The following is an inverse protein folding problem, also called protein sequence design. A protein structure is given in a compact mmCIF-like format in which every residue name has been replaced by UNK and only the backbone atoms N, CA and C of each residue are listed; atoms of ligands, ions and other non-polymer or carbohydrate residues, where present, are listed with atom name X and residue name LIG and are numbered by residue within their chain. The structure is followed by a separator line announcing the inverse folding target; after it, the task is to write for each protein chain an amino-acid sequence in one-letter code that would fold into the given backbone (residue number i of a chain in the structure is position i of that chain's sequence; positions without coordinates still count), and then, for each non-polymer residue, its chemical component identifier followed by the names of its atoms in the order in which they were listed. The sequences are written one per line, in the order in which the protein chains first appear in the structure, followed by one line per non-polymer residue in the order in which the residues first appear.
data_IF_718309957874
#
_entry.id   IF_718309957874
#
_cell.length_a   1.000
_cell.length_b   1.000
_cell.length_c   1.000
_cell.angle_alpha   90.00
_cell.angle_beta   90.00
_cell.angle_gamma   90.00
#
_symmetry.space_group_name_H-M   'P 1'
#
loop_
_entity.id
_entity.type
_entity.pdbx_description
1 polymer ?
#
# COMPACT_ATOMS: atom_id res chain seq x y z
N UNK A 1 -58.24 38.76 69.67
CA UNK A 1 -57.03 38.38 69.04
C UNK A 1 -57.41 37.60 68.16
N UNK A 2 -57.35 37.52 66.82
CA UNK A 2 -57.09 37.17 65.69
C UNK A 2 -55.64 36.95 65.06
N UNK A 3 -55.43 35.63 65.14
CA UNK A 3 -53.79 34.94 64.59
C UNK A 3 -53.87 34.84 63.34
N UNK A 4 -53.16 35.54 62.79
CA UNK A 4 -52.90 35.24 61.02
C UNK A 4 -52.45 34.20 61.15
N UNK A 5 -52.56 33.10 60.39
CA UNK A 5 -52.20 32.17 59.74
C UNK A 5 -50.85 32.46 58.78
N UNK A 6 -49.78 32.56 59.02
CA UNK A 6 -48.87 32.45 57.73
C UNK A 6 -49.05 31.37 56.94
N UNK A 7 -49.23 31.57 55.72
CA UNK A 7 -49.36 30.17 54.32
C UNK A 7 -47.80 30.34 54.30
N UNK A 8 -47.21 28.75 54.61
CA UNK A 8 -46.04 28.27 54.31
C UNK A 8 -46.01 28.63 53.06
N UNK A 9 -45.26 29.35 52.39
CA UNK A 9 -44.76 29.11 50.84
C UNK A 9 -44.13 27.88 50.36
N UNK A 10 -44.69 27.15 49.00
CA UNK A 10 -44.23 25.91 48.89
C UNK A 10 -42.84 26.01 48.22
N UNK A 11 -41.70 24.55 48.79
CA UNK A 11 -40.16 24.68 49.06
C UNK A 11 -40.77 24.76 47.20
N UNK A 12 -39.35 25.35 46.87
CA UNK A 12 -38.85 25.99 45.47
C UNK A 12 -38.99 24.17 44.63
N UNK A 13 -39.44 23.99 43.50
CA UNK A 13 -38.97 22.43 43.01
C UNK A 13 -37.94 22.01 42.66
N UNK A 14 -37.24 21.15 42.45
CA UNK A 14 -35.93 20.85 42.88
C UNK A 14 -35.75 20.62 41.43
N UNK A 15 -34.34 21.60 41.08
CA UNK A 15 -33.84 20.98 39.58
C UNK A 15 -33.97 20.08 39.01
N UNK A 16 -34.79 20.02 38.07
CA UNK A 16 -34.88 18.38 37.16
C UNK A 16 -33.48 18.07 36.48
N UNK A 17 -33.41 16.97 36.98
CA UNK A 17 -32.13 16.19 36.44
C UNK A 17 -32.38 15.76 34.94
N UNK A 18 -31.52 16.08 33.93
CA UNK A 18 -31.65 15.75 32.68
C UNK A 18 -31.28 14.26 32.66
N UNK A 19 -32.17 13.36 32.00
CA UNK A 19 -31.60 11.99 31.99
C UNK A 19 -30.64 11.83 30.64
N UNK A 20 -30.02 11.26 30.46
CA UNK A 20 -28.98 10.98 29.17
C UNK A 20 -29.46 10.58 28.49
N UNK A 21 -31.04 9.90 27.65
CA UNK A 21 -31.33 9.88 27.19
C UNK A 21 -32.18 10.82 26.37
N UNK A 22 -32.72 11.98 26.96
CA UNK A 22 -33.56 12.82 27.14
C UNK A 22 -32.51 14.20 26.29
N UNK A 23 -30.99 13.90 26.70
CA UNK A 23 -29.88 14.91 26.12
C UNK A 23 -29.88 14.53 24.95
N UNK A 24 -29.58 13.06 24.51
CA UNK A 24 -29.24 12.28 22.67
C UNK A 24 -30.92 13.07 22.40
N UNK A 25 -31.86 12.75 22.87
CA UNK A 25 -33.32 13.51 22.04
C UNK A 25 -33.01 14.44 22.28
N UNK A 26 -33.05 15.60 22.67
CA UNK A 26 -32.84 17.19 22.87
C UNK A 26 -31.44 17.53 21.23
N UNK A 27 -30.64 16.68 21.77
CA UNK A 27 -29.05 17.21 20.34
C UNK A 27 -29.79 16.53 19.19
N UNK A 28 -30.37 15.50 19.36
CA UNK A 28 -30.81 15.39 17.83
C UNK A 28 -32.25 15.75 16.63
N UNK A 29 -32.63 16.37 17.99
CA UNK A 29 -34.08 17.54 17.29
C UNK A 29 -33.05 18.57 17.16
N UNK A 30 -32.02 19.47 17.41
CA UNK A 30 -31.25 20.35 16.57
C UNK A 30 -30.67 19.94 15.53
N UNK A 31 -30.30 18.77 15.33
CA UNK A 31 -29.60 18.43 14.15
C UNK A 31 -30.75 18.65 13.18
N UNK A 32 -32.47 18.00 13.02
CA UNK A 32 -33.08 17.98 12.26
C UNK A 32 -33.63 19.13 11.54
N UNK A 33 -33.24 20.58 12.65
CA UNK A 33 -34.17 21.86 12.08
C UNK A 33 -33.10 22.60 11.23
N UNK A 34 -31.80 21.88 10.56
CA UNK A 34 -30.95 22.54 9.87
C UNK A 34 -30.25 21.35 9.08
N UNK A 35 -30.75 20.36 8.08
CA UNK A 35 -30.18 19.36 7.54
C UNK A 35 -28.99 19.95 6.49
N UNK A 36 -29.37 21.31 5.76
CA UNK A 36 -27.92 21.58 4.83
C UNK A 36 -26.50 21.62 5.27
N UNK A 37 -27.02 22.31 6.84
CA UNK A 37 -25.41 22.78 7.34
C UNK A 37 -25.15 21.98 8.19
N UNK A 38 -25.99 20.91 8.80
CA UNK A 38 -25.40 19.42 9.53
C UNK A 38 -24.72 18.97 8.61
N UNK A 39 -25.46 18.64 7.17
CA UNK A 39 -24.70 17.91 6.08
C UNK A 39 -23.41 18.39 5.62
N UNK A 40 -23.21 19.64 5.53
CA UNK A 40 -21.92 20.42 4.98
C UNK A 40 -20.66 20.04 6.43
N UNK A 41 -21.51 20.84 7.64
CA UNK A 41 -20.10 20.00 8.59
C UNK A 41 -19.69 18.40 8.27
N UNK A 42 -20.81 18.31 8.49
CA UNK A 42 -20.13 16.31 8.43
C UNK A 42 -19.44 15.93 7.49
N UNK A 43 -20.04 16.38 6.41
CA UNK A 43 -19.03 16.17 5.02
C UNK A 43 -17.33 16.33 4.75
N UNK A 44 -17.14 17.63 5.61
CA UNK A 44 -15.69 17.81 5.89
C UNK A 44 -14.88 16.92 7.18
N UNK A 45 -15.45 16.13 7.94
CA UNK A 45 -15.04 15.31 9.14
C UNK A 45 -14.98 14.36 8.11
N UNK A 46 -16.35 13.97 7.39
CA UNK A 46 -16.36 12.38 7.13
C UNK A 46 -15.24 12.43 5.71
N UNK A 47 -15.21 13.49 5.08
CA UNK A 47 -14.04 13.25 4.12
C UNK A 47 -12.57 13.00 4.36
N UNK A 48 -12.44 13.78 5.74
CA UNK A 48 -10.60 13.68 6.40
C UNK A 48 -10.82 12.15 6.76
N UNK A 49 -12.07 11.79 7.43
CA UNK A 49 -11.67 10.26 8.37
C UNK A 49 -12.04 9.40 6.89
N UNK A 50 -12.40 9.48 5.66
CA UNK A 50 -12.48 8.46 4.77
C UNK A 50 -11.21 8.39 4.14
N UNK A 51 -10.57 9.42 3.83
CA UNK A 51 -8.88 9.62 3.08
C UNK A 51 -8.22 8.88 4.09
N UNK A 52 -8.14 8.97 5.35
CA UNK A 52 -7.39 8.10 6.65
C UNK A 52 -7.82 6.96 6.54
N UNK A 53 -9.25 6.48 6.21
CA UNK A 53 -9.27 5.06 6.69
C UNK A 53 -8.76 4.28 4.91
N UNK A 54 -9.60 5.01 4.00
CA UNK A 54 -8.85 4.67 2.70
C UNK A 54 -7.66 4.74 2.24
N UNK A 55 -6.40 5.56 2.87
CA UNK A 55 -5.17 5.40 2.93
C UNK A 55 -4.67 4.45 4.02
N UNK A 56 -4.84 3.90 5.01
CA UNK A 56 -4.29 3.01 5.53
C UNK A 56 -4.64 1.48 5.36
N UNK A 57 -6.23 1.51 4.68
CA UNK A 57 -6.81 0.55 4.01
C UNK A 57 -5.99 0.10 2.86
N UNK A 58 -5.98 0.88 1.95
CA UNK A 58 -4.54 0.66 0.69
C UNK A 58 -3.40 -0.18 1.12
N UNK A 59 -2.63 0.99 2.00
CA UNK A 59 -1.45 0.48 2.34
C UNK A 59 -1.21 -0.83 3.18
N UNK A 60 -2.24 -1.46 4.07
CA UNK A 60 -2.56 -2.58 4.57
C UNK A 60 -2.34 -3.93 3.51
N UNK A 61 -3.40 -3.31 2.27
CA UNK A 61 -3.77 -4.24 1.52
C UNK A 61 -2.92 -4.55 0.48
N UNK A 62 -2.24 -3.48 -0.12
CA UNK A 62 -0.89 -3.61 -0.82
C UNK A 62 -0.16 -4.42 0.02
N UNK A 63 0.11 -3.95 0.99
CA UNK A 63 1.46 -4.83 1.71
C UNK A 63 0.79 -6.35 2.17
N UNK A 64 -0.54 -6.76 2.42
CA UNK A 64 -0.69 -7.74 1.77
C UNK A 64 -0.91 -8.81 1.12
N UNK A 65 -0.92 -8.32 -0.21
CA UNK A 65 -0.90 -9.03 -1.58
C UNK A 65 0.82 -8.67 -1.92
N UNK A 66 1.84 -8.39 -1.33
CA UNK A 66 2.98 -8.27 -1.41
C UNK A 66 3.80 -9.52 -0.69
N UNK A 67 3.10 -9.70 0.31
CA UNK A 67 3.50 -10.65 1.32
C UNK A 67 2.96 -12.07 0.91
N UNK A 68 1.97 -11.79 0.57
CA UNK A 68 1.34 -13.42 -0.25
C UNK A 68 2.01 -13.85 -1.52
N UNK A 69 2.41 -12.63 -1.95
CA UNK A 69 3.38 -13.01 -3.32
C UNK A 69 4.65 -13.35 -2.69
N UNK A 70 5.13 -12.84 -2.21
CA UNK A 70 6.69 -13.39 -1.23
C UNK A 70 6.48 -14.78 -0.84
N UNK A 71 5.36 -15.15 -0.21
CA UNK A 71 5.07 -16.54 0.25
C UNK A 71 4.95 -18.04 -0.59
N UNK A 72 4.43 -17.16 -1.76
CA UNK A 72 4.55 -17.93 -3.19
C UNK A 72 5.77 -18.68 -3.68
N UNK A 73 6.49 -17.01 -4.31
CA UNK A 73 7.52 -17.26 -4.76
C UNK A 73 8.90 -17.86 -3.83
N UNK A 74 8.48 -17.83 -2.29
CA UNK A 74 9.61 -18.05 -1.59
C UNK A 74 10.58 -16.98 -1.42
N UNK A 75 11.17 -16.94 -0.20
CA UNK A 75 11.84 -15.95 0.10
C UNK A 75 13.56 -15.91 -0.13
N UNK A 76 13.85 -17.10 -0.20
CA UNK A 76 15.17 -18.13 -0.04
C UNK A 76 15.93 -18.01 -1.84
N UNK A 77 15.57 -17.28 -2.54
CA UNK A 77 16.69 -17.40 -3.51
C UNK A 77 17.28 -15.89 -3.12
N UNK A 78 18.58 -16.37 -3.55
CA UNK A 78 19.80 -15.57 -3.23
C UNK A 78 20.72 -15.62 -4.70
N UNK A 79 20.82 -14.54 -5.36
CA UNK A 79 21.91 -14.25 -6.57
C UNK A 79 23.14 -13.88 -6.47
N UNK A 80 24.07 -14.65 -6.90
CA UNK A 80 25.30 -13.63 -7.05
C UNK A 80 25.66 -13.09 -8.19
N UNK A 81 26.41 -11.48 -8.50
CA UNK A 81 26.47 -11.17 -9.45
C UNK A 81 28.12 -10.64 -9.78
N UNK A 82 28.43 -10.39 -10.96
CA UNK A 82 29.64 -9.30 -10.40
C UNK A 82 29.50 -8.14 -10.58
N UNK A 83 29.95 -7.08 -10.23
CA UNK A 83 29.73 -5.77 -10.56
C UNK A 83 30.24 -5.32 -11.11
N UNK A 84 30.38 -4.50 -12.74
CA UNK A 84 31.14 -3.78 -12.98
C UNK A 84 32.13 -3.03 -12.34
N UNK A 85 33.23 -3.00 -12.16
CA UNK A 85 34.18 -2.12 -11.62
C UNK A 85 34.67 -1.37 -12.79
N UNK A 86 34.63 -0.22 -12.44
CA UNK A 86 35.36 1.22 -13.43
C UNK A 86 36.96 1.13 -13.54
N UNK A 87 37.64 0.49 -13.52
CA UNK A 87 39.23 -0.12 -12.76
C UNK A 87 39.25 -1.54 -13.56
N UNK A 88 40.15 -1.30 -14.34
CA UNK A 88 41.46 -1.91 -15.27
C UNK A 88 41.19 -3.77 -14.84
N UNK A 89 39.82 -4.07 -14.22
CA UNK A 89 40.16 -5.51 -13.90
C UNK A 89 38.86 -6.18 -14.34
N UNK A 90 38.95 -7.14 -15.57
CA UNK A 90 37.50 -7.82 -15.76
C UNK A 90 37.48 -9.01 -14.97
N UNK A 91 36.40 -8.87 -14.09
CA UNK A 91 36.43 -9.98 -12.99
C UNK A 91 35.23 -10.98 -13.69
N UNK A 92 35.33 -12.01 -14.00
CA UNK A 92 34.47 -13.60 -14.65
C UNK A 92 34.24 -14.50 -13.29
N UNK A 93 32.95 -14.86 -13.48
CA UNK A 93 32.32 -15.70 -12.78
C UNK A 93 33.21 -16.95 -13.19
N UNK A 94 33.80 -18.34 -12.75
CA UNK A 94 34.41 -19.12 -13.62
C UNK A 94 32.92 -19.97 -13.42
N UNK A 95 33.26 -20.81 -15.00
CA UNK A 95 32.39 -21.96 -15.68
C UNK A 95 31.91 -22.48 -14.47
N UNK A 96 32.66 -23.41 -13.50
CA UNK A 96 32.59 -24.24 -12.51
C UNK A 96 31.67 -23.45 -11.34
N UNK A 97 30.95 -22.04 -11.60
CA UNK A 97 30.40 -21.43 -10.10
C UNK A 97 29.12 -22.04 -9.69
N UNK A 98 28.46 -22.73 -10.95
CA UNK A 98 27.49 -23.33 -10.00
C UNK A 98 27.23 -24.85 -9.55
N UNK A 99 28.94 -25.47 -10.21
CA UNK A 99 28.75 -27.11 -9.27
C UNK A 99 29.68 -26.27 -8.33
N UNK A 100 30.13 -25.22 -7.64
CA UNK A 100 30.73 -24.86 -6.66
C UNK A 100 29.68 -24.75 -5.59
N UNK A 101 28.97 -23.66 -6.32
CA UNK A 101 27.69 -23.26 -4.90
C UNK A 101 27.04 -24.86 -4.33
N UNK A 102 26.63 -25.64 -5.27
CA UNK A 102 26.07 -26.84 -5.08
C UNK A 102 26.60 -27.42 -4.24
N UNK A 103 27.79 -27.27 -3.39
CA UNK A 103 28.64 -27.73 -2.72
C UNK A 103 28.61 -27.19 -1.74
N UNK A 104 27.87 -26.10 -0.99
CA UNK A 104 27.31 -25.43 -0.14
C UNK A 104 26.40 -26.82 0.39
N UNK A 105 26.61 -27.18 1.29
CA UNK A 105 25.86 -27.98 2.09
C UNK A 105 23.88 -27.47 2.22
N UNK A 106 23.18 -26.86 2.36
CA UNK A 106 22.18 -26.24 2.63
C UNK A 106 21.82 -26.34 1.41
N UNK A 107 22.61 -25.70 0.37
CA UNK A 107 21.93 -25.09 -1.10
C UNK A 107 21.45 -26.52 -1.83
N UNK A 108 20.10 -26.81 -2.16
CA UNK A 108 18.93 -27.29 -2.78
C UNK A 108 19.12 -27.37 -4.29
N UNK A 109 19.06 -26.14 -4.70
CA UNK A 109 19.28 -25.92 -6.13
C UNK A 109 19.87 -24.39 -6.28
N UNK A 110 21.50 -24.77 -7.50
CA UNK A 110 21.54 -23.76 -8.22
C UNK A 110 21.52 -23.65 -9.61
N UNK A 111 21.76 -22.95 -10.07
CA UNK A 111 22.08 -22.55 -11.52
C UNK A 111 22.31 -20.75 -12.14
N UNK A 112 22.67 -20.51 -13.24
CA UNK A 112 23.34 -19.68 -13.72
C UNK A 112 22.76 -19.20 -14.79
N UNK A 113 22.66 -17.74 -14.95
CA UNK A 113 22.72 -16.88 -16.60
C UNK A 113 23.77 -16.55 -16.98
N UNK A 114 24.20 -16.20 -18.21
CA UNK A 114 25.21 -15.89 -19.41
C UNK A 114 24.65 -15.09 -19.59
N UNK A 115 25.81 -13.48 -19.79
CA UNK A 115 25.43 -12.27 -20.97
C UNK A 115 25.81 -12.86 -22.25
N UNK A 116 24.90 -12.59 -23.42
CA UNK A 116 25.21 -13.01 -24.74
C UNK A 116 25.83 -11.98 -25.29
N UNK A 117 26.49 -11.29 -25.82
CA UNK A 117 26.73 -10.05 -26.85
C UNK A 117 25.44 -10.51 -28.25
N UNK A 118 24.34 -10.36 -28.42
CA UNK A 118 23.66 -10.53 -29.52
C UNK A 118 22.52 -9.42 -29.66
N UNK A 119 22.76 -8.61 -30.71
CA UNK A 119 21.64 -8.27 -31.10
C UNK A 119 20.34 -8.36 -31.68
N UNK A 120 18.92 -8.01 -31.02
CA UNK A 120 17.92 -9.06 -31.14
C UNK A 120 16.63 -8.22 -32.15
N UNK A 121 16.46 -8.53 -33.17
CA UNK A 121 15.52 -7.81 -33.90
C UNK A 121 14.17 -8.77 -34.36
N UNK A 122 12.77 -8.17 -34.46
CA UNK A 122 11.56 -8.80 -34.88
C UNK A 122 12.30 -9.62 -36.24
N UNK A 123 12.98 -9.27 -37.28
CA UNK A 123 12.98 -9.64 -38.56
C UNK A 123 14.52 -9.30 -38.82
N UNK A 124 14.52 -9.61 -39.99
CA UNK A 124 16.19 -9.44 -40.77
C UNK A 124 15.84 -7.67 -41.90
N UNK A 125 14.59 -7.59 -41.77
CA UNK A 125 13.83 -6.16 -42.21
C UNK A 125 14.55 -4.76 -41.86
N UNK A 126 14.04 -5.21 -40.11
CA UNK A 126 14.62 -4.56 -38.88
C UNK A 126 16.05 -3.57 -39.02
N UNK A 127 16.56 -2.63 -39.04
CA UNK A 127 17.71 -2.65 -39.27
C UNK A 127 18.48 -2.32 -37.63
N UNK A 128 19.79 -3.26 -37.68
CA UNK A 128 20.48 -3.74 -36.67
C UNK A 128 20.58 -2.97 -35.80
N UNK A 129 20.73 -1.54 -35.96
CA UNK A 129 20.45 -0.62 -34.85
C UNK A 129 19.37 -0.22 -34.07
N UNK A 130 18.35 -0.54 -34.89
CA UNK A 130 16.62 -0.69 -34.13
C UNK A 130 16.81 -1.98 -32.96
N UNK A 131 17.19 -2.39 -31.88
CA UNK A 131 17.20 -2.98 -31.02
C UNK A 131 16.15 -2.64 -30.14
N UNK A 132 14.79 -3.61 -29.84
CA UNK A 132 13.45 -3.44 -28.78
C UNK A 132 14.03 -2.99 -27.50
N UNK A 133 15.45 -3.11 -26.84
CA UNK A 133 15.41 -2.84 -25.34
C UNK A 133 15.51 -4.57 -24.73
N UNK A 134 15.31 -5.10 -25.61
CA UNK A 134 15.37 -6.45 -25.79
C UNK A 134 16.81 -7.25 -25.52
N UNK A 135 17.60 -8.09 -24.71
CA UNK A 135 19.12 -8.98 -24.34
C UNK A 135 19.21 -9.84 -24.58
N UNK A 136 20.31 -10.81 -24.46
CA UNK A 136 20.28 -12.08 -25.14
C UNK A 136 21.09 -12.14 -23.52
N UNK A 137 20.68 -13.43 -23.25
CA UNK A 137 21.26 -14.56 -22.11
C UNK A 137 21.50 -15.90 -22.64
N UNK A 138 22.75 -16.58 -22.04
CA UNK A 138 22.69 -18.20 -22.14
C UNK A 138 21.67 -18.37 -21.11
N UNK A 139 20.83 -19.17 -20.74
CA UNK A 139 19.90 -20.02 -19.80
C UNK A 139 20.16 -21.78 -19.38
N UNK A 140 20.91 -22.29 -18.45
CA UNK A 140 20.52 -23.24 -17.91
C UNK A 140 19.16 -24.12 -17.73
N UNK A 141 18.91 -25.45 -17.94
CA UNK A 141 17.64 -25.88 -18.30
C UNK A 141 17.00 -26.18 -16.86
N UNK A 142 17.31 -25.56 -15.89
CA UNK A 142 17.41 -26.00 -14.36
C UNK A 142 16.52 -24.59 -14.02
N UNK A 143 16.94 -23.33 -14.69
CA UNK A 143 16.84 -22.03 -14.65
C UNK A 143 14.97 -21.47 -13.92
N UNK A 144 14.37 -22.36 -14.66
CA UNK A 144 12.77 -21.77 -14.37
C UNK A 144 12.56 -22.83 -12.35
N UNK A 145 13.04 -23.88 -12.34
CA UNK A 145 13.16 -24.47 -11.33
C UNK A 145 13.49 -23.83 -10.08
N UNK A 146 14.91 -22.91 -10.32
CA UNK A 146 15.19 -22.45 -9.19
C UNK A 146 14.74 -21.42 -9.05
N UNK A 147 14.18 -20.69 -9.94
CA UNK A 147 13.30 -19.47 -9.82
C UNK A 147 11.64 -19.33 -9.45
N UNK A 148 11.42 -20.88 -9.28
CA UNK A 148 10.11 -21.12 -9.32
C UNK A 148 9.30 -20.12 -10.71
N UNK A 149 9.66 -20.02 -11.45
CA UNK A 149 9.04 -19.41 -12.61
C UNK A 149 8.16 -20.52 -13.64
N UNK A 150 7.26 -20.10 -14.49
CA UNK A 150 6.46 -20.91 -14.94
C UNK A 150 6.72 -20.27 -16.55
N UNK A 151 5.87 -21.12 -17.92
CA UNK A 151 5.74 -20.94 -18.95
C UNK A 151 4.30 -20.21 -19.22
N UNK A 152 4.10 -19.18 -19.41
CA UNK A 152 2.97 -18.93 -20.32
C UNK A 152 2.27 -19.54 -21.99
N UNK A 153 3.60 -19.10 -22.78
CA UNK A 153 2.99 -20.35 -23.70
C UNK A 153 4.03 -21.21 -24.08
N UNK A 154 3.50 -22.28 -24.96
CA UNK A 154 5.13 -23.28 -25.12
C UNK A 154 5.64 -23.79 -24.39
N UNK A 155 7.12 -24.01 -24.46
CA UNK A 155 7.69 -24.93 -23.54
C UNK A 155 9.18 -24.12 -23.12
N UNK A 156 9.80 -24.98 -21.97
CA UNK A 156 11.07 -24.19 -21.74
C UNK A 156 11.74 -25.19 -22.26
N UNK A 157 13.21 -24.77 -22.18
CA UNK A 157 14.35 -25.59 -22.81
C UNK A 157 14.26 -26.68 -22.32
N UNK A 158 15.02 -27.65 -22.63
CA UNK A 158 15.45 -28.96 -22.31
C UNK A 158 16.81 -29.50 -22.97
N UNK A 159 17.16 -30.89 -22.67
CA UNK A 159 18.51 -31.52 -22.88
C UNK A 159 18.78 -31.31 -24.68
N UNK A 160 17.59 -31.37 -25.12
CA UNK A 160 17.62 -31.69 -26.98
C UNK A 160 17.61 -30.59 -27.25
N UNK A 161 16.73 -29.30 -26.64
CA UNK A 161 16.57 -27.62 -27.35
C UNK A 161 17.82 -27.31 -26.92
N UNK A 162 18.32 -26.96 -25.53
CA UNK A 162 19.32 -26.33 -25.49
C UNK A 162 20.46 -26.14 -26.63
N UNK A 163 20.78 -26.83 -27.38
CA UNK A 163 21.89 -27.15 -28.16
C UNK A 163 21.50 -26.67 -29.52
N UNK A 164 19.92 -26.10 -30.11
CA UNK A 164 19.57 -25.83 -31.22
C UNK A 164 19.27 -24.36 -31.45
N UNK A 165 18.99 -23.52 -32.41
CA UNK A 165 19.01 -22.35 -32.77
C UNK A 165 17.39 -21.81 -32.61
N UNK A 166 17.09 -22.32 -31.15
CA UNK A 166 15.39 -21.65 -30.52
C UNK A 166 16.16 -20.91 -29.11
N UNK A 167 15.04 -20.20 -28.83
CA UNK A 167 14.87 -19.10 -27.79
C UNK A 167 13.23 -18.94 -26.85
N UNK A 168 13.35 -18.91 -25.97
CA UNK A 168 12.34 -18.71 -25.10
C UNK A 168 12.19 -17.37 -24.18
N UNK A 169 11.04 -16.19 -24.41
CA UNK A 169 11.30 -15.10 -24.14
C UNK A 169 10.52 -14.62 -23.21
N UNK A 170 11.60 -13.71 -22.00
CA UNK A 170 10.60 -13.08 -21.38
C UNK A 170 8.95 -12.56 -21.96
N UNK A 171 8.34 -12.14 -20.68
CA UNK A 171 7.53 -11.46 -20.71
C UNK A 171 7.53 -10.03 -21.78
N UNK A 172 7.88 -9.49 -20.87
CA UNK A 172 8.10 -8.24 -22.02
C UNK A 172 9.06 -8.05 -22.92
N UNK A 173 9.94 -9.20 -23.39
CA UNK A 173 10.70 -9.26 -24.75
C UNK A 173 9.87 -9.29 -26.11
N UNK A 174 9.09 -10.44 -25.39
CA UNK A 174 7.76 -11.19 -26.19
C UNK A 174 7.09 -9.74 -26.66
N UNK A 175 6.52 -9.03 -26.03
CA UNK A 175 5.37 -7.85 -26.25
C UNK A 175 6.40 -6.91 -26.77
N UNK A 176 7.60 -6.96 -27.01
CA UNK A 176 8.18 -5.36 -27.44
C UNK A 176 8.48 -5.80 -28.86
N UNK A 177 8.93 -7.63 -29.46
CA UNK A 177 9.28 -7.96 -30.02
C UNK A 177 8.04 -7.82 -31.22
N UNK A 178 7.07 -8.27 -30.89
CA UNK A 178 5.26 -8.25 -31.48
C UNK A 178 5.40 -9.80 -31.23
N UNK A 179 5.47 -10.70 -30.74
CA UNK A 179 5.56 -12.41 -30.28
C UNK A 179 4.76 -12.88 -29.73
N UNK A 180 3.61 -13.33 -30.67
CA UNK A 180 2.37 -13.76 -29.68
C UNK A 180 2.40 -14.56 -29.67
N UNK A 181 2.92 -15.67 -30.19
CA UNK A 181 3.06 -17.59 -29.92
C UNK A 181 4.34 -18.18 -29.89
N UNK A 182 4.73 -19.07 -29.75
CA UNK A 182 5.62 -20.17 -30.41
C UNK A 182 5.73 -20.54 -31.49
N UNK A 183 6.46 -20.72 -32.09
CA UNK A 183 6.92 -21.55 -33.78
C UNK A 183 7.10 -20.24 -34.50
N UNK A 184 7.12 -18.68 -34.13
CA UNK A 184 7.54 -17.41 -34.44
C UNK A 184 9.07 -17.30 -34.50
N UNK A 185 9.83 -16.59 -35.75
CA UNK A 185 11.01 -16.28 -35.36
C UNK A 185 11.21 -14.81 -35.32
N UNK A 186 12.77 -15.14 -34.58
CA UNK A 186 13.56 -13.83 -34.43
C UNK A 186 14.86 -13.92 -34.82
N UNK A 187 15.51 -12.27 -35.06
CA UNK A 187 16.41 -12.65 -35.50
C UNK A 187 17.60 -12.01 -34.28
N UNK A 188 18.69 -12.52 -34.00
CA UNK A 188 19.68 -12.68 -33.19
C UNK A 188 20.72 -12.62 -33.68
N UNK A 189 21.79 -11.28 -34.23
CA UNK A 189 22.76 -10.92 -34.83
C UNK A 189 22.30 -11.34 -36.52
N UNK A 190 22.57 -12.31 -37.10
CA UNK A 190 22.53 -13.08 -38.16
C UNK A 190 21.56 -14.59 -38.14
N UNK A 191 21.70 -14.77 -37.01
CA UNK A 191 21.00 -16.19 -36.63
C UNK A 191 19.37 -15.97 -36.30
N UNK A 192 18.53 -16.87 -37.58
CA UNK A 192 17.20 -16.91 -36.91
C UNK A 192 17.15 -18.11 -35.81
N UNK A 193 16.46 -17.61 -35.24
CA UNK A 193 15.87 -18.19 -33.65
C UNK A 193 14.71 -18.54 -33.67
N UNK A 194 13.89 -19.47 -33.44
CA UNK A 194 12.31 -20.12 -33.08
C UNK A 194 12.13 -19.60 -31.93
N UNK A 195 11.00 -19.34 -31.63
CA UNK A 195 10.84 -18.71 -30.39
C UNK A 195 9.67 -20.42 -29.93
N UNK A 196 10.55 -20.82 -29.16
CA UNK A 196 9.62 -22.31 -28.27
C UNK A 196 8.64 -21.56 -27.23
N UNK A 197 9.32 -20.59 -26.05
CA UNK A 197 8.15 -20.62 -25.10
C UNK A 197 8.24 -18.46 -25.08
N UNK A 198 7.26 -18.49 -24.32
CA UNK A 198 7.33 -17.45 -23.83
C UNK A 198 7.18 -17.26 -22.03
N UNK A 199 7.54 -16.85 -21.34
CA UNK A 199 8.05 -16.70 -19.94
C UNK A 199 6.64 -16.38 -19.20
N UNK A 200 6.37 -16.32 -18.35
CA UNK A 200 5.24 -15.85 -17.58
C UNK A 200 6.22 -14.44 -17.11
N UNK A 201 5.57 -13.09 -16.37
CA UNK A 201 6.82 -12.65 -15.48
C UNK A 201 6.83 -12.92 -14.56
N UNK A 202 8.21 -12.72 -14.52
CA UNK A 202 9.19 -13.25 -13.62
C UNK A 202 9.55 -12.13 -12.02
N UNK A 203 8.53 -12.78 -11.15
CA UNK A 203 8.46 -11.29 -10.05
C UNK A 203 9.78 -11.31 -9.12
N UNK A 204 10.52 -12.00 -9.32
CA UNK A 204 11.57 -12.45 -8.29
C UNK A 204 12.97 -11.58 -9.07
N UNK A 205 12.99 -11.76 -10.56
CA UNK A 205 13.94 -11.50 -11.34
C UNK A 205 13.61 -10.71 -12.36
N UNK A 206 12.95 -9.90 -12.47
CA UNK A 206 12.07 -9.05 -13.48
C UNK A 206 12.93 -8.31 -14.67
N UNK A 207 14.46 -8.84 -14.43
CA UNK A 207 15.43 -8.19 -15.53
C UNK A 207 15.01 -9.55 -16.63
N UNK A 208 15.04 -10.33 -16.19
CA UNK A 208 14.89 -11.81 -17.21
C UNK A 208 13.44 -11.93 -18.01
N UNK A 209 12.23 -10.93 -17.98
CA UNK A 209 11.14 -10.09 -18.49
C UNK A 209 11.54 -9.67 -19.74
N UNK A 210 12.78 -9.18 -19.71
CA UNK A 210 13.62 -8.06 -20.56
C UNK A 210 14.52 -9.10 -22.11
N UNK A 211 14.64 -10.73 -21.81
CA UNK A 211 15.61 -10.74 -22.26
C UNK A 211 15.34 -12.52 -23.02
N UNK A 212 15.80 -12.10 -23.99
CA UNK A 212 15.71 -13.41 -25.06
C UNK A 212 16.53 -15.15 -24.29
N UNK A 213 15.97 -15.75 -23.91
CA UNK A 213 17.28 -16.49 -23.22
C UNK A 213 17.76 -18.07 -24.46
N UNK A 214 18.38 -18.24 -24.64
CA UNK A 214 18.81 -19.72 -24.85
C UNK A 214 20.13 -20.29 -24.66
N UNK A 215 20.25 -21.46 -24.71
CA UNK A 215 21.17 -22.88 -23.74
C UNK A 215 22.66 -22.15 -23.78
N UNK A 216 23.28 -22.53 -23.19
CA UNK A 216 24.72 -22.45 -23.00
C UNK A 216 25.27 -22.84 -24.20
N UNK A 217 24.65 -24.14 -24.51
CA UNK A 217 25.42 -24.95 -25.82
C UNK A 217 25.27 -24.04 -27.30
N UNK A 218 24.15 -23.57 -27.12
CA UNK A 218 23.26 -23.12 -28.50
C UNK A 218 24.41 -21.74 -28.79
N UNK A 219 24.11 -20.91 -27.44
CA UNK A 219 24.94 -19.40 -27.20
C UNK A 219 26.46 -19.48 -27.85
N UNK A 220 27.12 -20.65 -26.81
CA UNK A 220 28.66 -21.03 -27.35
C UNK A 220 29.02 -20.71 -28.73
N UNK A 221 27.79 -21.96 -29.58
CA UNK A 221 28.12 -22.07 -30.56
C UNK A 221 27.61 -20.90 -31.91
N UNK A 222 26.40 -20.71 -31.66
CA UNK A 222 26.36 -19.49 -32.49
C UNK A 222 26.36 -18.09 -32.16
N UNK A 223 26.58 -17.89 -31.12
CA UNK A 223 26.80 -16.33 -30.78
C UNK A 223 28.69 -15.88 -30.13
N UNK A 224 28.97 -17.05 -30.00
CA UNK A 224 30.98 -17.00 -29.66
C UNK A 224 30.61 -16.80 -27.48
N UNK A 225 29.24 -17.18 -27.19
CA UNK A 225 29.44 -16.85 -25.66
C UNK A 225 30.87 -18.08 -25.09
N UNK A 226 31.22 -17.27 -24.07
CA UNK A 226 32.14 -17.98 -23.32
C UNK A 226 32.22 -19.01 -22.66
N UNK A 227 31.16 -19.08 -22.12
CA UNK A 227 30.66 -20.03 -21.31
C UNK A 227 30.71 -20.19 -19.74
N UNK A 228 31.35 -18.49 -19.18
CA UNK A 228 31.07 -18.29 -17.95
C UNK A 228 29.89 -17.58 -17.55
N UNK A 229 29.05 -17.62 -16.53
CA UNK A 229 28.20 -17.21 -16.16
C UNK A 229 28.31 -15.69 -15.70
N UNK A 230 27.24 -14.71 -15.86
CA UNK A 230 27.13 -13.05 -15.06
C UNK A 230 26.75 -13.78 -14.11
N UNK A 231 25.94 -14.11 -13.91
CA UNK A 231 24.61 -13.99 -12.30
C UNK A 231 24.42 -15.70 -12.50
N UNK A 232 24.74 -15.83 -11.19
CA UNK A 232 24.33 -17.27 -10.56
C UNK A 232 23.32 -16.90 -9.21
N UNK A 233 22.15 -17.96 -9.78
CA UNK A 233 21.18 -18.52 -8.57
C UNK A 233 21.07 -19.04 -7.67
N UNK A 234 20.77 -19.47 -6.58
CA UNK A 234 20.66 -20.53 -5.18
C UNK A 234 19.12 -20.35 -5.00
N UNK A 235 19.21 -21.42 -4.32
CA UNK A 235 17.54 -21.42 -3.42
C UNK A 235 18.04 -22.81 -2.59
N UNK A 236 17.95 -22.03 -0.94
CA UNK A 236 18.41 -22.85 0.18
C UNK A 236 16.94 -22.66 1.26
N UNK A 237 16.96 -23.71 2.20
CA UNK A 237 16.18 -23.70 3.23
C UNK A 237 16.39 -21.96 4.02
N UNK A 238 14.95 -21.76 4.06
CA UNK A 238 14.79 -19.78 4.88
C UNK A 238 15.74 -20.11 6.09
N UNK A 239 15.59 -21.14 6.78
CA UNK A 239 15.99 -21.37 8.26
C UNK A 239 17.85 -21.06 8.17
N UNK A 240 18.47 -21.38 6.64
CA UNK A 240 19.97 -21.59 6.41
C UNK A 240 20.55 -20.55 5.28
N UNK A 241 19.20 -19.82 4.88
CA UNK A 241 19.91 -18.49 3.76
C UNK A 241 20.50 -17.76 4.18
N UNK A 242 20.65 -16.94 5.20
CA UNK A 242 21.93 -16.26 5.67
C UNK A 242 23.31 -16.64 6.16
N UNK A 243 22.92 -17.91 6.40
CA UNK A 243 24.42 -19.11 6.36
C UNK A 243 25.21 -19.17 4.98
N UNK A 244 24.24 -19.30 4.11
CA UNK A 244 24.59 -19.41 2.81
C UNK A 244 25.30 -18.37 2.16
N UNK A 245 24.53 -17.28 2.20
CA UNK A 245 24.99 -15.79 1.71
C UNK A 245 26.12 -14.98 2.16
N UNK A 246 26.47 -15.55 3.38
CA UNK A 246 27.65 -15.20 4.30
C UNK A 246 29.28 -15.80 3.19
N UNK A 247 28.80 -17.10 2.42
CA UNK A 247 30.18 -17.78 2.11
C UNK A 247 29.70 -17.41 0.33
N UNK A 248 28.51 -17.18 -0.30
CA UNK A 248 28.28 -17.13 -1.61
C UNK A 248 29.31 -16.66 -2.39
N UNK A 249 29.64 -15.23 -1.66
CA UNK A 249 30.58 -14.27 -2.80
C UNK A 249 31.97 -15.08 -2.88
N UNK A 250 32.36 -15.60 -1.49
CA UNK A 250 33.98 -16.26 -1.56
C UNK A 250 33.78 -17.45 -2.59
N UNK A 251 32.50 -18.27 -2.47
CA UNK A 251 32.30 -19.42 -3.31
C UNK A 251 32.53 -19.39 -4.32
N UNK A 252 31.43 -18.20 -5.27
CA UNK A 252 31.34 -18.38 -6.38
C UNK A 252 32.41 -17.45 -7.11
N UNK A 253 33.58 -16.73 -6.27
CA UNK A 253 34.83 -16.47 -7.04
C UNK A 253 35.78 -16.29 -5.87
N UNK A 254 36.55 -17.21 -5.85
CA UNK A 254 37.88 -17.59 -4.70
C UNK A 254 39.11 -16.04 -4.84
N UNK A 255 38.77 -15.64 -4.23
CA UNK A 255 40.11 -14.23 -4.37
C UNK A 255 39.56 -13.13 -4.89
N UNK A 256 38.31 -12.90 -5.56
CA UNK A 256 37.39 -11.80 -6.27
C UNK A 256 36.36 -11.46 -5.49
N UNK A 257 36.03 -11.72 -4.21
CA UNK A 257 34.81 -11.78 -3.48
C UNK A 257 34.42 -10.74 -3.21
N UNK A 258 35.03 -9.23 -3.15
CA UNK A 258 34.95 -8.50 -2.90
C UNK A 258 34.37 -7.15 -3.96
N UNK A 259 34.13 -8.16 -5.84
CA UNK A 259 33.53 -7.62 -6.82
C UNK A 259 32.60 -8.52 -7.17
N UNK A 260 31.76 -9.69 -5.94
CA UNK A 260 30.82 -10.02 -6.02
C UNK A 260 29.53 -9.24 -5.17
N UNK A 261 28.67 -9.09 -5.75
CA UNK A 261 27.52 -8.48 -5.06
C UNK A 261 26.62 -9.44 -5.18
N UNK A 262 26.32 -9.89 -3.82
CA UNK A 262 25.45 -10.61 -3.44
C UNK A 262 24.02 -10.41 -2.97
N UNK A 263 22.90 -10.66 -3.54
CA UNK A 263 21.48 -9.97 -3.35
C UNK A 263 20.46 -11.34 -3.14
N UNK A 264 19.41 -10.47 -2.27
CA UNK A 264 18.17 -11.50 -2.12
C UNK A 264 17.23 -10.69 -3.26
N UNK A 265 16.82 -10.87 -3.46
CA UNK A 265 15.48 -10.16 -4.41
C UNK A 265 14.35 -9.77 -3.39
N UNK A 266 13.60 -10.66 -2.85
CA UNK A 266 12.35 -10.43 -2.05
C UNK A 266 13.19 -8.97 -0.71
N UNK A 267 14.41 -8.80 -0.70
CA UNK A 267 14.60 -7.47 -0.04
C UNK A 267 14.50 -6.17 -0.59
N UNK A 268 14.60 -6.54 -1.68
CA UNK A 268 14.26 -5.13 -2.73
C UNK A 268 12.38 -4.95 -2.97
N UNK A 269 11.86 -5.88 -3.10
CA UNK A 269 10.66 -5.82 -2.79
C UNK A 269 10.35 -5.44 -1.50
N UNK A 270 10.72 -5.72 -0.48
CA UNK A 270 10.55 -5.54 0.65
C UNK A 270 10.79 -3.60 1.08
N UNK A 271 12.09 -3.50 0.41
CA UNK A 271 12.39 -2.32 0.49
C UNK A 271 11.62 -1.33 -0.11
N UNK A 272 10.86 -1.98 -1.49
CA UNK A 272 10.06 -1.45 -2.33
C UNK A 272 8.95 -0.82 -1.24
N UNK A 273 8.32 -1.68 -0.48
CA UNK A 273 7.36 -1.52 0.07
C UNK A 273 7.49 -1.11 1.74
N UNK A 274 8.61 -0.35 1.51
CA UNK A 274 8.93 0.44 3.00
C UNK A 274 9.40 2.64 2.48
N UNK A 275 9.43 2.17 1.12
CA UNK A 275 9.44 3.40 0.75
C UNK A 275 7.63 4.28 0.66
N UNK A 276 6.72 3.14 0.46
CA UNK A 276 5.55 3.60 0.38
C UNK A 276 5.15 4.01 2.06
N UNK A 277 5.72 3.82 3.10
CA UNK A 277 5.48 4.00 3.93
C UNK A 277 5.71 5.69 4.56
N UNK A 278 6.33 6.09 4.05
CA UNK A 278 6.81 7.75 3.79
C UNK A 278 5.82 8.63 2.96
N UNK A 279 5.37 7.82 1.66
CA UNK A 279 3.91 8.46 1.36
C UNK A 279 2.48 8.48 2.00
N UNK A 280 2.69 7.08 2.72
CA UNK A 280 1.42 6.77 2.99
C UNK A 280 1.30 7.92 4.93
N UNK A 281 2.39 8.21 5.66
CA UNK A 281 2.37 8.85 6.46
C UNK A 281 1.89 10.56 5.61
N UNK A 282 2.51 11.10 5.05
CA UNK A 282 1.82 12.14 4.08
C UNK A 282 0.54 12.12 4.30
N UNK A 283 0.43 10.93 3.63
CA UNK A 283 -1.38 11.40 3.34
C UNK A 283 -2.20 11.16 4.32
N UNK A 284 -1.61 10.78 5.67
CA UNK A 284 -2.51 10.45 6.89
C UNK A 284 -2.27 12.10 7.45
N UNK A 285 -1.02 12.50 6.99
CA UNK A 285 -0.98 14.18 7.36
C UNK A 285 -2.09 15.03 6.96
N UNK A 286 -2.20 14.77 5.54
CA UNK A 286 -3.46 15.62 5.15
C UNK A 286 -4.64 15.22 5.49
N UNK A 287 -4.71 14.05 6.13
CA UNK A 287 -5.90 13.64 6.38
C UNK A 287 -6.33 14.24 7.86
N UNK A 288 -5.26 14.26 8.60
CA UNK A 288 -5.21 15.27 9.85
C UNK A 288 -5.78 17.12 9.68
N UNK A 289 -4.96 17.25 8.69
CA UNK A 289 -5.37 19.00 8.29
C UNK A 289 -6.57 18.65 8.06
N UNK A 290 -7.37 17.96 7.08
CA UNK A 290 -8.37 18.04 6.33
C UNK A 290 -9.98 17.90 7.46
N UNK A 291 -9.52 16.90 8.88
CA UNK A 291 -10.21 16.71 10.12
C UNK A 291 -10.14 17.84 10.59
N UNK A 292 -8.84 18.53 11.12
CA UNK A 292 -8.64 19.97 11.69
C UNK A 292 -9.74 21.02 11.01
N UNK A 293 -9.97 20.96 9.74
CA UNK A 293 -10.80 22.25 8.85
C UNK A 293 -11.87 21.12 8.75
N UNK A 294 -12.35 20.03 9.48
CA UNK A 294 -13.78 20.11 9.89
C UNK A 294 -14.69 20.01 11.11
N UNK A 295 -13.61 19.77 11.63
CA UNK A 295 -13.31 20.56 13.29
C UNK A 295 -13.72 22.09 13.36
N UNK A 296 -13.08 22.69 12.76
CA UNK A 296 -13.82 24.14 12.59
C UNK A 296 -15.05 25.09 12.23
N UNK A 297 -15.29 23.91 11.24
CA UNK A 297 -16.50 23.65 10.50
C UNK A 297 -17.47 23.43 11.00
N UNK A 298 -16.91 22.60 12.26
CA UNK A 298 -18.16 22.27 13.44
C UNK A 298 -18.03 23.28 14.39
N UNK A 299 -17.08 24.18 15.00
CA UNK A 299 -17.26 24.88 15.93
C UNK A 299 -17.76 26.07 15.07
N UNK A 300 -17.84 26.78 14.09
CA UNK A 300 -18.31 27.30 13.53
C UNK A 300 -20.08 26.97 13.59
N UNK A 301 -20.06 26.42 12.95
CA UNK A 301 -21.78 25.72 12.68
C UNK A 301 -22.34 26.24 14.33
N UNK A 302 -22.09 25.44 15.41
CA UNK A 302 -22.15 25.60 16.40
C UNK A 302 -22.35 26.74 16.96
N UNK A 303 -21.04 27.70 16.80
CA UNK A 303 -21.34 29.14 17.16
C UNK A 303 -22.76 30.09 16.44
N UNK A 304 -22.74 30.02 15.27
CA UNK A 304 -23.82 30.33 14.56
C UNK A 304 -25.24 29.85 15.37
N UNK A 305 -25.23 28.54 15.36
CA UNK A 305 -26.87 27.90 16.35
C UNK A 305 -27.06 28.54 17.74
N UNK A 306 -26.36 28.52 18.75
CA UNK A 306 -25.96 29.52 19.40
C UNK A 306 -26.96 30.66 19.41
N UNK A 307 -26.37 31.56 18.22
CA UNK A 307 -26.28 32.77 17.89
C UNK A 307 -28.08 32.80 17.32
N UNK A 308 -28.48 31.94 16.55
CA UNK A 308 -29.71 31.86 16.43
C UNK A 308 -30.64 31.22 17.54
N UNK A 309 -30.45 30.62 18.21
CA UNK A 309 -31.24 30.06 19.15
C UNK A 309 -31.36 30.68 20.66
N UNK A 310 -30.90 31.87 20.38
CA UNK A 310 -30.45 32.87 21.74
C UNK A 310 -31.80 32.94 22.74
N UNK A 311 -32.87 33.28 21.92
CA UNK A 311 -33.96 33.63 22.95
C UNK A 311 -34.80 32.39 23.26
N UNK A 312 -34.75 31.35 22.69
CA UNK A 312 -34.60 29.94 23.49
C UNK A 312 -34.48 29.70 24.28
N UNK A 313 -33.05 29.54 24.34
CA UNK A 313 -32.09 29.18 25.43
C UNK A 313 -32.50 30.05 26.33
N UNK A 314 -32.66 31.68 26.42
CA UNK A 314 -33.13 32.34 27.40
C UNK A 314 -34.15 31.89 27.97
N UNK A 315 -35.04 31.83 27.24
CA UNK A 315 -36.74 31.47 27.60
C UNK A 315 -36.66 30.36 28.96
N UNK A 316 -35.37 28.98 28.44
CA UNK A 316 -35.30 27.77 28.88
C UNK A 316 -34.65 28.28 30.45
N UNK A 317 -33.78 29.20 30.37
CA UNK A 317 -32.95 29.52 31.17
C UNK A 317 -33.78 30.38 32.45
N UNK A 318 -34.72 30.70 32.07
CA UNK A 318 -35.91 31.89 32.33
C UNK A 318 -36.82 31.02 33.65
N UNK A 319 -36.99 29.55 32.67
CA UNK A 319 -37.90 28.65 33.54
C UNK A 319 -37.02 27.63 34.34
N UNK A 320 -36.05 27.98 34.64
CA UNK A 320 -34.73 27.21 36.04
C UNK A 320 -34.10 26.07 34.97
N UNK A 321 -33.87 26.17 33.72
CA UNK A 321 -32.73 25.07 33.02
C UNK A 321 -31.44 25.93 33.92
N UNK A 322 -30.75 25.00 34.37
CA UNK A 322 -29.00 25.04 34.72
C UNK A 322 -28.16 25.41 33.59
N UNK A 323 -27.27 25.93 33.78
CA UNK A 323 -25.82 26.59 32.64
C UNK A 323 -25.27 24.72 32.40
N UNK A 324 -25.79 24.14 33.44
CA UNK A 324 -24.89 21.78 33.31
C UNK A 324 -25.72 21.72 32.01
N UNK A 325 -27.17 22.15 31.91
CA UNK A 325 -27.76 21.58 30.77
C UNK A 325 -27.98 22.23 29.80
N UNK A 326 -27.86 23.16 29.45
CA UNK A 326 -27.90 24.06 28.44
C UNK A 326 -25.99 23.24 27.74
N UNK A 327 -25.31 23.25 28.57
CA UNK A 327 -23.79 22.78 28.29
C UNK A 327 -23.41 21.30 27.39
N UNK A 328 -24.86 20.39 28.39
CA UNK A 328 -24.73 19.30 27.55
C UNK A 328 -25.39 19.10 26.72
N UNK A 329 -26.12 19.97 26.54
CA UNK A 329 -26.96 19.97 25.35
C UNK A 329 -26.02 19.99 24.47
N UNK A 330 -25.35 21.21 23.94
CA UNK A 330 -24.67 21.67 23.06
C UNK A 330 -23.53 20.95 22.80
N UNK A 331 -22.80 20.40 23.67
CA UNK A 331 -21.77 19.35 23.72
C UNK A 331 -22.80 17.86 23.13
N UNK A 332 -23.84 17.66 23.40
CA UNK A 332 -24.29 16.32 22.37
C UNK A 332 -24.40 16.81 21.70
N UNK A 333 -24.74 17.60 20.70
CA UNK A 333 -24.86 18.31 19.21
C UNK A 333 -23.80 18.24 18.39
N UNK A 334 -22.84 18.96 19.08
CA UNK A 334 -21.25 18.47 18.51
C UNK A 334 -20.97 17.53 18.17
N UNK A 335 -20.97 16.13 19.25
CA UNK A 335 -20.82 15.12 19.56
C UNK A 335 -21.38 14.38 18.35
N UNK A 336 -22.72 14.26 18.37
CA UNK A 336 -23.83 13.39 17.18
C UNK A 336 -23.61 14.43 15.96
N UNK A 337 -22.73 15.29 15.66
CA UNK A 337 -22.74 15.94 14.35
C UNK A 337 -21.20 15.10 14.08
N UNK A 338 -19.98 15.06 15.04
CA UNK A 338 -18.66 14.64 14.44
C UNK A 338 -18.77 12.79 14.79
N UNK A 339 -20.07 12.46 15.41
CA UNK A 339 -19.97 10.56 14.94
C UNK A 339 -20.42 10.45 13.84
N UNK A 340 -21.77 11.03 13.16
CA UNK A 340 -22.16 11.06 12.06
C UNK A 340 -21.34 11.09 10.61
N UNK A 341 -20.58 12.36 11.38
CA UNK A 341 -19.62 12.24 9.76
C UNK A 341 -18.02 11.49 10.30
N UNK A 342 -18.20 11.20 11.04
CA UNK A 342 -17.04 9.77 11.62
C UNK A 342 -17.79 8.95 10.90
N UNK A 343 -18.64 8.34 11.09
CA UNK A 343 -19.26 6.94 11.01
C UNK A 343 -19.19 7.00 9.51
N UNK A 344 -20.02 7.72 8.68
CA UNK A 344 -20.57 8.05 7.02
C UNK A 344 -18.43 8.16 6.56
N UNK A 345 -17.30 8.80 7.63
CA UNK A 345 -16.37 9.02 6.52
C UNK A 345 -15.79 7.33 6.70
N UNK A 346 -15.68 6.62 7.66
CA UNK A 346 -15.42 5.47 8.07
C UNK A 346 -15.59 4.54 7.53
N UNK A 347 -17.30 4.48 6.67
CA UNK A 347 -17.62 3.51 6.22
C UNK A 347 -17.44 3.86 4.54
N UNK A 348 -16.85 5.05 3.90
CA UNK A 348 -17.02 5.66 2.57
C UNK A 348 -15.53 5.12 2.43
N UNK A 349 -14.31 5.28 3.52
CA UNK A 349 -13.44 4.58 3.42
C UNK A 349 -12.96 3.98 3.62
N UNK A 350 -14.00 2.95 4.01
CA UNK A 350 -13.81 1.37 4.04
C UNK A 350 -14.36 0.70 2.23
N UNK A 351 -15.16 1.70 2.06
CA UNK A 351 -16.17 0.89 0.86
C UNK A 351 -15.08 1.67 -0.30
N UNK A 352 -14.17 2.71 0.16
CA UNK A 352 -13.33 3.07 -1.29
C UNK A 352 -11.90 2.45 -1.29
N UNK A 353 -11.38 1.36 -0.17
CA UNK A 353 -10.50 0.84 0.13
C UNK A 353 -10.24 -0.52 -0.47
N UNK A 354 -12.27 -1.28 -0.32
CA UNK A 354 -12.53 -2.60 -1.20
C UNK A 354 -12.67 -2.44 -2.44
N UNK A 355 -13.29 -1.45 -2.95
CA UNK A 355 -13.53 -1.12 -4.45
C UNK A 355 -12.13 -0.88 -5.07
N UNK A 356 -11.20 -0.26 -4.49
CA UNK A 356 -10.00 -0.37 -5.17
C UNK A 356 -9.09 -1.49 -5.27
N UNK A 357 -9.15 -2.09 -3.58
CA UNK A 357 -8.30 -3.15 -3.66
C UNK A 357 -8.96 -4.33 -4.67
N UNK A 358 -9.95 -4.51 -4.92
CA UNK A 358 -10.69 -5.21 -5.81
C UNK A 358 -10.44 -4.90 -6.95
N UNK A 359 -10.76 -3.78 -8.06
CA UNK A 359 -9.62 -3.56 -9.07
C UNK A 359 -8.52 -3.66 -9.36
N UNK A 360 -7.97 -3.98 -8.05
CA UNK A 360 -6.37 -4.21 -8.48
C UNK A 360 -6.04 -5.77 -8.24
N UNK A 361 -7.21 -6.43 -7.90
CA UNK A 361 -6.91 -7.88 -7.63
C UNK A 361 -5.92 -7.81 -6.65
N UNK A 362 -6.35 -7.18 -5.29
CA UNK A 362 -5.49 -7.29 -3.98
C UNK A 362 -6.89 -7.67 -2.94
N UNK A 363 -5.97 -8.85 -2.19
CA UNK A 363 -6.77 -8.96 -0.78
C UNK A 363 -6.89 -7.74 0.18
N UNK A 364 -8.75 -7.21 0.11
CA UNK A 364 -8.51 -6.28 0.86
C UNK A 364 -8.49 -6.76 2.26
N UNK A 365 -7.60 -5.10 3.20
CA UNK A 365 -7.10 -5.73 4.38
C UNK A 365 -7.16 -4.07 4.62
N UNK A 366 -8.72 -4.18 5.77
CA UNK A 366 -8.70 -2.78 6.75
C UNK A 366 -8.72 -2.93 7.90
N UNK A 367 -7.86 -3.11 8.49
CA UNK A 367 -7.56 -3.37 10.17
C UNK A 367 -8.53 -2.69 11.00
N UNK A 368 -9.13 -3.01 11.85
CA UNK A 368 -10.63 -2.25 12.53
C UNK A 368 -10.19 -1.18 13.48
N UNK A 369 -8.76 -1.39 13.97
CA UNK A 369 -7.74 -0.15 14.50
C UNK A 369 -8.28 1.47 13.59
N UNK A 370 -8.28 1.61 12.62
CA UNK A 370 -8.26 2.43 10.90
C UNK A 370 -9.73 2.95 11.81
N UNK A 371 -10.88 2.12 10.99
CA UNK A 371 -11.89 3.48 11.59
C UNK A 371 -12.43 3.71 12.65
N UNK A 372 -12.19 2.83 14.19
CA UNK A 372 -12.17 2.97 15.09
C UNK A 372 -11.32 4.25 16.08
N UNK A 373 -10.37 4.30 15.43
CA UNK A 373 -9.76 5.50 15.64
C UNK A 373 -9.50 6.44 15.06
N UNK A 374 -10.22 6.33 13.62
CA UNK A 374 -10.84 7.72 13.22
C UNK A 374 -12.02 7.98 13.66
N UNK A 375 -13.14 7.40 14.19
CA UNK A 375 -14.31 7.60 15.01
C UNK A 375 -13.69 8.07 16.41
N UNK A 376 -12.95 8.06 17.36
CA UNK A 376 -12.36 8.17 18.40
C UNK A 376 -11.82 9.83 18.12
N UNK A 377 -11.17 10.12 17.50
CA UNK A 377 -10.52 11.29 16.97
C UNK A 377 -11.90 12.31 16.57
N UNK A 378 -12.54 11.99 15.79
CA UNK A 378 -14.05 12.94 15.20
C UNK A 378 -14.56 12.65 16.62
N UNK A 379 -15.04 12.05 17.54
CA UNK A 379 -15.34 12.77 18.25
C UNK A 379 -14.51 13.21 19.54
N UNK A 380 -13.40 13.15 19.70
CA UNK A 380 -12.39 14.28 20.33
C UNK A 380 -12.27 15.53 19.64
N UNK A 381 -12.35 15.51 18.72
CA UNK A 381 -12.70 17.02 17.87
C UNK A 381 -13.78 17.52 18.46
N UNK A 382 -14.98 16.91 17.81
CA UNK A 382 -16.47 17.13 18.07
C UNK A 382 -16.88 17.98 19.68
N UNK A 383 -15.82 17.41 20.51
CA UNK A 383 -15.79 17.67 21.95
C UNK A 383 -14.70 18.97 21.97
N UNK A 384 -13.93 19.48 21.64
CA UNK A 384 -13.24 20.39 21.80
C UNK A 384 -13.77 21.42 20.96
N UNK A 385 -14.46 21.31 19.61
CA UNK A 385 -15.33 22.18 18.54
C UNK A 385 -16.42 23.07 19.29
N UNK A 386 -17.20 21.15 20.13
CA UNK A 386 -18.30 21.91 20.81
C UNK A 386 -18.21 22.95 22.11
N UNK A 387 -16.99 22.33 22.64
CA UNK A 387 -16.55 23.05 24.17
C UNK A 387 -16.69 24.62 24.15
N UNK A 388 -16.30 25.35 23.37
CA UNK A 388 -16.54 26.71 23.14
C UNK A 388 -17.61 27.47 22.85
N UNK A 389 -18.50 26.91 22.35
CA UNK A 389 -20.08 27.39 21.51
C UNK A 389 -20.71 26.82 23.02
N UNK A 390 -20.69 25.93 23.73
CA UNK A 390 -21.59 25.03 24.94
C UNK A 390 -21.40 25.95 25.73
N UNK A 391 -19.99 26.65 26.19
CA UNK A 391 -19.43 27.20 27.36
C UNK A 391 -20.40 28.77 27.44
N UNK A 392 -20.08 29.16 26.00
CA UNK A 392 -21.10 30.42 25.85
C UNK A 392 -22.31 30.46 25.89
N UNK A 393 -22.91 29.69 24.92
CA UNK A 393 -24.33 29.95 25.43
C UNK A 393 -24.75 29.29 26.79
N UNK A 394 -23.94 28.61 27.69
CA UNK A 394 -24.50 28.06 28.98
C UNK A 394 -24.42 29.78 30.32
N UNK A 395 -23.62 30.72 29.35
CA UNK A 395 -22.95 31.93 30.04
C UNK A 395 -24.44 33.00 29.33
N UNK A 396 -25.04 32.89 28.40
CA UNK A 396 -26.07 33.98 28.34
C UNK A 396 -27.27 34.76 29.35
N UNK A 397 -27.58 35.62 29.64
CA UNK A 397 -27.97 35.90 30.89
C UNK A 397 -29.70 35.71 30.00
N UNK A 398 -30.52 35.74 31.31
CA UNK A 398 -31.94 35.47 30.85
C UNK A 398 -32.74 36.75 29.56
N UNK A 399 -32.20 37.65 30.94
CA UNK A 399 -32.78 39.17 30.13
C UNK A 399 -32.28 39.78 29.60
N UNK A 400 -30.79 39.36 28.75
CA UNK A 400 -30.14 39.91 27.68
C UNK A 400 -30.61 38.98 26.14
N UNK A 401 -31.42 37.53 26.47
CA UNK A 401 -32.03 37.19 25.47
C UNK A 401 -33.37 37.52 24.98
N UNK A 402 -33.93 38.05 26.04
CA UNK A 402 -35.39 38.21 26.01
C UNK A 402 -35.72 39.62 25.39
N UNK A 403 -34.41 40.50 25.39
CA UNK A 403 -34.48 41.61 24.74
C UNK A 403 -33.68 42.12 23.87
N UNK A 404 -33.24 41.19 23.15
CA UNK A 404 -32.78 41.24 21.94
C UNK A 404 -33.92 41.26 20.61
N UNK A 405 -34.40 43.08 20.37
CA UNK A 405 -34.65 43.31 19.01
C UNK A 405 -33.60 43.38 17.66
#
# INVERSE_FOLDING_TARGET
MTRTRERAHPAPPEPSRLLPADVLRLGAVGLRARRTRVVLSALGIALGIATMVAVVGLSQSSKADLMARLDRLGTNLLTAEVVPDTGAREVRLPKSAVAMVERIGPVEHATATGQVDARIRRSDVVPPERTSGVTAQAARTDLLTALGAGVARGVWLDRASERLPVTVLGALAAERLGVTAPGETIVMNDERMVVVGILEPVELVPTLDRVALVGFPAAEKYFGFDGHPSMVFERSPDATVEEVRAVLARTVSPGAEGYIKVSRPSDALAAKAATDRGLTALMLGLGAVALLVGGVGVANTMVISVLERRQEIGLRRALGATRGAVRAQFLMESLLLSALGGAAGALLGTAATYGFALAQDWRPVVPLWAPAGGLAATLFIGALAGLYPAVRASRLHPTVALNGT
#
